data_IF_722026603139
#
_entry.id   IF_722026603139
#
_cell.length_a   1.000
_cell.length_b   1.000
_cell.length_c   1.000
_cell.angle_alpha   90.00
_cell.angle_beta   90.00
_cell.angle_gamma   90.00
#
_symmetry.space_group_name_H-M   'P 1'
#
loop_
_entity.id
_entity.type
_entity.pdbx_description
1 polymer ?
#
# COMPACT_ATOMS: atom_id res chain seq x y z
N UNK A 1 2.79 -31.65 29.84
CA UNK A 1 2.35 -31.04 28.99
C UNK A 1 2.47 -31.51 27.20
N UNK A 2 0.95 -31.94 26.52
CA UNK A 2 1.59 -32.49 25.65
C UNK A 2 2.53 -31.80 24.47
N UNK A 3 3.52 -32.01 23.59
CA UNK A 3 4.96 -31.45 22.82
C UNK A 3 3.67 -30.75 22.03
N UNK A 4 3.53 -29.93 21.96
CA UNK A 4 2.86 -29.44 20.64
C UNK A 4 3.63 -29.64 19.32
N UNK A 5 3.51 -30.26 18.41
CA UNK A 5 3.87 -30.55 17.49
C UNK A 5 4.19 -29.21 16.50
N UNK A 6 5.70 -28.88 16.11
CA UNK A 6 6.00 -28.18 15.86
C UNK A 6 6.74 -28.30 14.22
N UNK A 7 5.77 -28.20 13.10
CA UNK A 7 6.33 -28.01 12.05
C UNK A 7 6.64 -27.00 11.39
N UNK A 8 8.09 -26.82 10.74
CA UNK A 8 8.54 -25.95 10.02
C UNK A 8 8.27 -25.84 8.52
N UNK A 9 7.31 -25.02 8.32
CA UNK A 9 6.96 -24.52 6.60
C UNK A 9 7.77 -24.25 6.15
N UNK A 10 8.57 -23.15 6.38
CA UNK A 10 9.71 -22.65 4.94
C UNK A 10 10.47 -21.33 6.00
N UNK A 11 11.74 -22.24 5.51
CA UNK A 11 13.25 -20.70 6.14
C UNK A 11 13.23 -19.45 5.30
N UNK A 12 13.24 -18.84 6.25
CA UNK A 12 13.36 -17.22 5.13
C UNK A 12 14.52 -16.16 6.40
N UNK A 13 14.20 -15.24 5.92
CA UNK A 13 15.59 -14.11 6.86
C UNK A 13 14.06 -13.03 7.45
N UNK A 14 14.66 -12.50 8.39
CA UNK A 14 13.67 -11.15 9.30
C UNK A 14 14.92 -10.68 10.08
N UNK A 15 14.43 -9.63 10.35
CA UNK A 15 15.06 -8.67 11.48
C UNK A 15 14.58 -8.77 12.38
N UNK A 16 15.90 -8.60 13.43
CA UNK A 16 15.20 -8.15 15.28
C UNK A 16 14.41 -7.13 15.10
N UNK A 17 13.11 -7.13 16.04
CA UNK A 17 12.97 -5.85 16.52
C UNK A 17 13.30 -4.51 16.74
N UNK A 18 14.38 -5.24 17.68
CA UNK A 18 15.25 -4.32 18.92
C UNK A 18 16.82 -3.55 18.18
N UNK A 19 17.15 -4.20 17.40
CA UNK A 19 18.49 -3.84 16.57
C UNK A 19 18.08 -3.91 15.54
N UNK A 20 17.16 -4.31 14.66
CA UNK A 20 17.55 -4.52 13.36
C UNK A 20 18.17 -5.32 12.59
N UNK A 21 19.07 -6.25 13.20
CA UNK A 21 19.85 -6.73 12.73
C UNK A 21 19.20 -8.10 12.02
N UNK A 22 19.67 -8.35 10.81
CA UNK A 22 19.32 -9.76 9.84
C UNK A 22 19.30 -10.63 10.54
N UNK A 23 18.45 -11.86 10.72
CA UNK A 23 18.50 -13.53 11.25
C UNK A 23 17.91 -14.06 10.89
N UNK A 24 18.21 -15.44 10.59
CA UNK A 24 17.60 -16.43 10.31
C UNK A 24 16.10 -16.27 10.91
N UNK A 25 15.21 -16.65 9.81
CA UNK A 25 13.86 -16.95 10.59
C UNK A 25 13.41 -18.40 9.85
N UNK A 26 11.76 -18.44 10.48
CA UNK A 26 11.17 -20.00 9.65
C UNK A 26 9.58 -19.25 10.30
N UNK A 27 8.94 -19.82 9.15
CA UNK A 27 7.76 -19.90 9.04
C UNK A 27 7.23 -21.12 9.73
N UNK A 28 6.78 -21.41 11.36
CA UNK A 28 6.47 -22.26 11.99
C UNK A 28 4.89 -22.51 12.53
N UNK A 29 4.52 -23.60 12.20
CA UNK A 29 2.88 -24.39 12.29
C UNK A 29 2.77 -24.66 13.76
N UNK A 30 1.76 -23.76 14.81
CA UNK A 30 1.85 -24.68 15.74
C UNK A 30 0.17 -24.40 16.30
N UNK A 31 0.10 -25.69 16.21
CA UNK A 31 -2.07 -25.53 15.88
C UNK A 31 -2.54 -24.87 15.23
N UNK A 32 -3.67 -24.31 15.23
CA UNK A 32 -4.27 -23.57 14.07
C UNK A 32 -3.28 -22.00 13.87
N UNK A 33 -2.21 -21.70 14.12
CA UNK A 33 -1.30 -20.63 13.73
C UNK A 33 -0.52 -21.13 13.58
N UNK A 34 0.25 -19.68 12.61
CA UNK A 34 1.26 -19.84 12.01
C UNK A 34 1.92 -18.78 11.62
N UNK A 35 3.35 -19.35 12.30
CA UNK A 35 4.12 -17.97 13.09
C UNK A 35 5.71 -18.09 12.83
N UNK A 36 5.90 -16.63 12.04
CA UNK A 36 7.17 -15.94 12.00
C UNK A 36 8.01 -16.08 13.11
N UNK A 37 9.35 -17.08 13.25
CA UNK A 37 10.00 -17.24 14.06
C UNK A 37 11.86 -16.69 13.82
N UNK A 38 12.21 -15.84 14.83
CA UNK A 38 13.52 -15.61 14.50
C UNK A 38 14.12 -15.12 16.62
N UNK A 39 15.56 -15.58 16.23
CA UNK A 39 16.26 -15.55 17.67
C UNK A 39 17.98 -14.64 17.50
N UNK A 40 17.32 -13.84 18.01
CA UNK A 40 18.72 -12.18 18.06
C UNK A 40 19.58 -12.85 19.16
N UNK A 41 20.49 -13.25 18.90
CA UNK A 41 21.86 -13.59 19.74
C UNK A 41 21.69 -12.36 20.99
N UNK A 42 21.51 -10.78 21.13
CA UNK A 42 21.26 -10.51 22.03
C UNK A 42 20.19 -10.12 22.59
N UNK A 43 18.84 -10.15 22.04
CA UNK A 43 17.60 -10.09 22.09
C UNK A 43 16.60 -11.63 22.31
N UNK A 44 17.48 -11.95 22.25
CA UNK A 44 16.50 -13.42 22.79
C UNK A 44 15.27 -13.52 21.20
N UNK A 45 14.56 -14.73 21.54
CA UNK A 45 13.48 -15.42 20.33
C UNK A 45 12.31 -14.43 20.34
N UNK A 46 11.72 -14.38 19.22
CA UNK A 46 10.74 -13.70 18.60
C UNK A 46 9.77 -14.48 17.88
N UNK A 47 8.60 -14.59 18.45
CA UNK A 47 7.55 -14.97 17.39
C UNK A 47 6.41 -14.31 17.15
N UNK A 48 6.28 -14.31 16.23
CA UNK A 48 4.50 -13.06 15.42
C UNK A 48 3.64 -13.96 14.98
N UNK A 49 2.70 -14.36 15.54
CA UNK A 49 1.44 -14.43 14.42
C UNK A 49 1.29 -14.05 13.12
N UNK A 50 1.34 -14.73 12.15
CA UNK A 50 1.03 -14.27 10.47
C UNK A 50 0.17 -14.55 10.35
N UNK A 51 -0.22 -15.93 10.65
CA UNK A 51 -1.76 -16.11 9.95
C UNK A 51 -2.77 -17.50 11.36
N UNK A 52 -3.62 -17.04 11.12
CA UNK A 52 -4.35 -18.48 11.89
C UNK A 52 -5.77 -19.28 11.01
N UNK A 53 -5.72 -19.76 10.96
CA UNK A 53 -6.86 -20.74 10.39
C UNK A 53 -8.13 -20.75 11.26
N UNK A 54 -9.36 -20.70 10.58
CA UNK A 54 -10.56 -20.03 11.44
C UNK A 54 -11.64 -21.50 11.65
N UNK A 55 -11.04 -22.30 10.62
CA UNK A 55 -11.98 -23.75 10.53
C UNK A 55 -11.15 -24.16 9.87
N UNK A 56 -11.27 -25.60 10.08
CA UNK A 56 -10.73 -26.56 8.93
C UNK A 56 -11.27 -26.39 8.07
N UNK A 57 -12.33 -26.17 7.28
CA UNK A 57 -12.56 -26.01 5.48
C UNK A 57 -11.69 -24.61 4.80
N UNK A 58 -11.34 -23.33 5.67
CA UNK A 58 -11.34 -22.37 5.45
C UNK A 58 -9.53 -22.09 4.78
N UNK A 59 -8.85 -23.50 4.33
CA UNK A 59 -7.22 -22.86 4.57
C UNK A 59 -6.94 -24.02 3.43
N UNK A 60 -6.48 -23.39 1.99
CA UNK A 60 -5.22 -23.51 1.83
C UNK A 60 -4.31 -22.34 2.44
N UNK A 61 -3.15 -22.94 3.14
CA UNK A 61 -2.17 -22.07 3.97
C UNK A 61 -1.25 -21.59 3.09
N UNK A 62 -1.01 -20.22 3.12
CA UNK A 62 -0.13 -19.44 2.17
C UNK A 62 0.94 -19.95 1.66
N UNK A 63 1.17 -20.28 0.47
CA UNK A 63 2.47 -20.90 -0.86
C UNK A 63 3.48 -20.08 -0.15
N UNK A 64 4.10 -20.40 0.83
CA UNK A 64 5.84 -19.41 1.07
C UNK A 64 6.34 -19.58 0.42
N UNK A 65 6.70 -20.80 -0.75
CA UNK A 65 7.18 -21.52 -1.74
C UNK A 65 7.52 -20.79 -2.85
N UNK A 66 6.22 -19.73 -3.48
CA UNK A 66 6.76 -18.83 -4.33
C UNK A 66 6.88 -17.58 -4.23
N UNK A 67 6.80 -17.15 -2.72
CA UNK A 67 7.57 -15.62 -2.34
C UNK A 67 9.13 -15.89 -2.60
N UNK A 68 10.02 -16.71 -2.49
CA UNK A 68 11.39 -16.48 -2.09
C UNK A 68 11.74 -17.06 -3.46
N UNK A 69 10.91 -17.08 -4.70
CA UNK A 69 11.99 -17.03 -6.19
C UNK A 69 13.00 -16.34 -6.22
N UNK A 70 14.05 -16.38 -6.58
CA UNK A 70 14.96 -15.11 -7.01
C UNK A 70 14.52 -14.67 -8.15
N UNK A 71 14.29 -13.32 -8.16
CA UNK A 71 13.72 -12.76 -9.79
C UNK A 71 15.05 -11.88 -10.26
N UNK A 72 15.03 -11.70 -11.80
CA UNK A 72 16.19 -11.29 -12.48
C UNK A 72 16.12 -9.94 -12.09
N UNK A 73 17.12 -9.86 -11.61
CA UNK A 73 17.46 -7.95 -11.13
C UNK A 73 17.23 -7.18 -12.25
N UNK A 74 16.66 -5.96 -12.41
CA UNK A 74 16.09 -4.68 -13.06
C UNK A 74 16.59 -3.55 -12.72
N UNK A 75 17.75 -3.47 -13.29
CA UNK A 75 18.41 -1.81 -12.73
C UNK A 75 17.56 -0.44 -13.42
N UNK A 76 17.22 0.28 -12.76
CA UNK A 76 17.13 2.22 -13.30
C UNK A 76 17.68 2.34 -14.78
N UNK A 77 17.14 2.61 -15.69
CA UNK A 77 17.84 3.34 -16.60
C UNK A 77 18.33 4.47 -16.95
N UNK A 78 17.73 5.24 -16.00
CA UNK A 78 18.26 6.48 -15.72
C UNK A 78 18.75 6.91 -14.11
N UNK A 79 19.36 6.45 -13.33
CA UNK A 79 20.08 6.80 -11.67
C UNK A 79 19.92 7.90 -11.89
N UNK A 80 19.27 8.44 -10.49
CA UNK A 80 18.86 9.42 -9.92
C UNK A 80 20.01 10.04 -8.62
N UNK A 81 21.10 8.86 -8.54
CA UNK A 81 21.50 8.97 -7.38
C UNK A 81 22.59 8.19 -7.22
N UNK A 82 24.19 8.90 -6.92
CA UNK A 82 25.05 8.26 -6.74
C UNK A 82 24.87 7.41 -5.75
N UNK A 83 26.01 6.13 -5.77
CA UNK A 83 26.47 4.75 -4.78
C UNK A 83 27.13 5.29 -4.04
N UNK A 84 27.40 6.04 -2.52
CA UNK A 84 27.94 6.05 -1.67
C UNK A 84 28.25 5.32 -0.70
N UNK A 85 27.31 4.49 0.04
CA UNK A 85 27.21 3.62 1.29
C UNK A 85 26.54 2.39 1.08
N UNK A 86 26.00 2.11 -0.60
CA UNK A 86 25.46 0.88 -0.48
C UNK A 86 24.12 1.08 -0.56
N UNK A 87 23.51 -0.39 -0.48
CA UNK A 87 22.28 -0.44 -0.12
C UNK A 87 22.39 -0.99 1.35
N UNK A 88 21.47 -0.54 2.04
CA UNK A 88 20.02 0.20 1.93
C UNK A 88 20.22 1.81 2.12
N UNK A 89 21.33 2.18 2.44
CA UNK A 89 21.55 3.97 2.77
C UNK A 89 21.42 4.53 1.75
N UNK A 90 21.78 4.53 0.22
CA UNK A 90 21.29 5.09 -0.88
C UNK A 90 20.12 4.81 -1.46
N UNK A 91 19.33 4.94 -0.96
CA UNK A 91 17.77 4.39 -0.81
C UNK A 91 17.60 5.69 -2.17
N UNK A 92 17.35 5.50 -3.34
CA UNK A 92 16.77 6.37 -4.56
C UNK A 92 17.19 5.26 -5.80
N UNK A 93 17.43 5.82 -6.93
CA UNK A 93 17.12 5.01 -7.65
C UNK A 93 18.81 5.14 -8.53
N UNK A 94 19.42 4.44 -7.61
CA UNK A 94 21.57 4.90 -7.96
C UNK A 94 21.41 3.27 -8.93
N UNK A 95 22.49 3.05 -9.34
CA UNK A 95 23.16 2.23 -10.23
C UNK A 95 23.04 0.59 -9.71
N UNK A 96 23.00 0.57 -8.79
CA UNK A 96 23.12 -0.71 -8.16
C UNK A 96 21.51 -1.15 -7.77
N UNK A 97 20.84 0.05 -7.80
CA UNK A 97 19.48 -0.98 -7.42
C UNK A 97 19.26 -2.01 -8.81
N UNK A 98 18.87 -3.11 -8.15
CA UNK A 98 18.36 -4.48 -8.40
C UNK A 98 17.09 -4.28 -8.61
N UNK A 99 15.54 -3.69 -8.71
CA UNK A 99 14.77 -4.02 -8.66
C UNK A 99 13.92 -2.92 -9.11
N UNK A 100 12.84 -3.27 -11.00
CA UNK A 100 12.47 -2.19 -10.84
C UNK A 100 11.22 -1.67 -10.41
N UNK A 101 10.96 -0.40 -10.54
CA UNK A 101 9.95 -0.01 -10.08
C UNK A 101 8.83 -0.72 -10.04
N UNK A 102 7.76 -1.24 -9.25
CA UNK A 102 6.74 -1.62 -9.90
C UNK A 102 5.20 -0.96 -9.87
N UNK A 103 5.30 0.40 -9.24
CA UNK A 103 4.25 0.64 -9.01
C UNK A 103 4.72 2.33 -8.26
N UNK A 104 5.14 3.23 -9.31
CA UNK A 104 4.88 4.80 -9.31
C UNK A 104 3.90 5.65 -8.00
N UNK A 105 4.12 5.79 -6.88
CA UNK A 105 3.47 7.08 -6.28
C UNK A 105 3.70 8.32 -6.42
N UNK A 106 2.20 8.50 -6.54
CA UNK A 106 2.66 10.36 -7.35
C UNK A 106 1.35 11.13 -6.25
N UNK A 107 1.83 11.89 -5.32
CA UNK A 107 1.08 12.81 -4.48
C UNK A 107 0.27 13.95 -5.15
N UNK A 108 -0.72 13.55 -5.51
CA UNK A 108 -1.51 14.98 -6.17
C UNK A 108 -2.19 16.14 -4.87
N UNK A 109 -2.30 15.54 -4.08
CA UNK A 109 -2.36 16.75 -2.71
C UNK A 109 -1.85 16.37 -1.59
N UNK A 110 -1.58 17.02 -0.31
CA UNK A 110 -1.84 16.89 0.95
C UNK A 110 -3.28 17.02 1.28
N UNK A 111 -3.64 17.82 0.72
CA UNK A 111 -5.55 18.13 1.39
C UNK A 111 -5.99 16.70 1.56
N UNK A 112 -7.05 16.66 2.57
CA UNK A 112 -7.86 15.62 3.43
C UNK A 112 -8.92 15.85 3.50
N UNK A 113 -10.30 15.27 3.23
CA UNK A 113 -11.65 15.52 4.10
C UNK A 113 -11.60 14.65 5.29
N UNK A 114 -10.43 14.26 5.74
CA UNK A 114 -10.49 13.42 7.18
C UNK A 114 -9.36 13.74 7.98
N UNK A 115 -9.56 13.47 9.42
CA UNK A 115 -8.33 14.17 10.53
C UNK A 115 -8.26 12.76 10.90
N UNK A 116 -7.55 11.46 10.40
CA UNK A 116 -7.61 10.39 11.26
C UNK A 116 -6.05 10.84 12.21
N UNK A 117 -6.13 10.47 13.25
CA UNK A 117 -4.92 10.29 14.52
C UNK A 117 -3.98 9.61 13.94
N UNK A 118 -3.73 8.87 12.80
CA UNK A 118 -2.82 7.85 12.80
C UNK A 118 -3.19 7.88 11.37
N UNK A 119 -1.90 9.22 10.51
CA UNK A 119 -1.51 9.36 9.11
C UNK A 119 -0.14 9.41 8.37
N UNK A 120 0.25 7.91 7.65
CA UNK A 120 0.88 8.29 7.50
C UNK A 120 2.09 9.84 6.26
N UNK A 121 0.76 10.30 6.04
CA UNK A 121 0.96 11.28 5.02
C UNK A 121 1.07 12.77 5.47
N UNK A 122 0.58 12.56 6.96
CA UNK A 122 0.26 13.79 7.91
C UNK A 122 -1.02 15.10 7.05
N UNK A 123 -1.69 14.15 6.63
CA UNK A 123 -2.71 15.16 5.56
C UNK A 123 -3.49 15.58 6.49
N UNK A 124 -4.10 16.61 6.02
CA UNK A 124 -5.48 17.37 6.66
C UNK A 124 -5.16 18.39 7.70
N UNK A 125 -4.09 18.93 8.03
CA UNK A 125 -3.79 20.39 8.75
C UNK A 125 -3.61 21.26 7.85
N UNK A 126 -2.77 22.19 8.22
CA UNK A 126 -1.97 23.49 7.42
C UNK A 126 -0.75 22.49 6.63
N UNK A 127 -1.58 22.48 5.28
CA UNK A 127 -0.95 22.14 4.07
C UNK A 127 -0.58 22.74 2.79
N UNK A 128 0.49 22.56 2.38
CA UNK A 128 1.04 23.89 1.08
C UNK A 128 -0.31 23.16 0.08
N UNK A 129 -0.17 24.49 -0.85
CA UNK A 129 -1.05 23.94 -1.95
C UNK A 129 -0.90 23.16 -2.78
N UNK A 130 -1.83 22.40 -3.22
CA UNK A 130 -1.60 21.10 -4.70
C UNK A 130 -0.31 21.07 -5.22
N UNK A 131 0.00 20.60 -5.64
CA UNK A 131 1.02 20.36 -6.86
C UNK A 131 0.54 21.06 -8.24
N UNK A 132 0.56 21.83 -9.27
CA UNK A 132 0.20 22.49 -10.45
C UNK A 132 -0.06 21.31 -11.29
N UNK A 133 -1.08 21.23 -12.05
CA UNK A 133 -0.79 20.27 -13.26
C UNK A 133 0.19 19.90 -14.00
N UNK A 134 1.36 21.29 -14.29
CA UNK A 134 2.83 20.79 -14.32
C UNK A 134 3.50 20.04 -13.75
N UNK A 135 3.53 20.47 -12.29
CA UNK A 135 4.04 19.69 -11.64
C UNK A 135 4.11 18.40 -11.62
N UNK A 136 2.57 17.91 -11.73
CA UNK A 136 2.01 16.56 -11.79
C UNK A 136 2.88 16.00 -13.03
N UNK A 137 2.22 16.73 -14.20
CA UNK A 137 3.10 16.12 -15.44
C UNK A 137 4.45 15.99 -15.44
N UNK A 138 5.07 16.93 -14.63
CA UNK A 138 7.20 16.24 -14.47
C UNK A 138 6.93 15.40 -13.63
N UNK A 139 6.45 14.83 -12.83
CA UNK A 139 6.52 13.95 -11.73
C UNK A 139 5.86 12.39 -12.91
N UNK A 140 4.77 12.63 -13.40
CA UNK A 140 4.46 11.63 -14.23
C UNK A 140 5.45 11.08 -15.66
N UNK A 141 6.15 12.41 -15.92
CA UNK A 141 7.08 12.09 -16.75
C UNK A 141 8.58 11.29 -16.60
N UNK A 142 8.72 11.88 -15.48
CA UNK A 142 9.88 11.44 -14.65
C UNK A 142 9.75 10.01 -14.05
N UNK A 143 8.94 10.07 -13.81
CA UNK A 143 8.31 8.34 -13.45
C UNK A 143 8.45 7.31 -14.55
N UNK A 144 7.73 7.83 -15.69
CA UNK A 144 7.61 7.18 -16.90
C UNK A 144 8.94 6.66 -17.85
N UNK A 145 10.41 8.03 -17.32
CA UNK A 145 11.68 7.79 -18.23
C UNK A 145 12.46 7.05 -17.14
N UNK A 146 11.90 7.10 -16.14
CA UNK A 146 12.77 6.24 -15.05
C UNK A 146 12.31 4.44 -14.98
N UNK A 147 11.06 4.09 -14.94
CA UNK A 147 10.72 3.30 -15.21
C UNK A 147 9.73 2.96 -15.64
N UNK A 148 9.78 3.01 -16.94
CA UNK A 148 8.60 2.67 -17.96
C UNK A 148 7.75 1.69 -18.16
N UNK A 149 7.68 0.77 -17.25
CA UNK A 149 6.72 -0.50 -17.28
C UNK A 149 6.39 -0.23 -15.65
N UNK A 150 6.01 0.51 -15.16
CA UNK A 150 5.43 1.07 -13.95
C UNK A 150 4.15 1.29 -14.01
N UNK A 151 3.23 0.33 -12.95
CA UNK A 151 2.03 1.01 -12.62
C UNK A 151 1.90 2.45 -11.96
N UNK A 152 1.04 3.45 -11.88
CA UNK A 152 0.95 4.49 -11.13
C UNK A 152 -0.03 4.57 -10.25
N UNK A 153 -0.01 4.70 -8.62
CA UNK A 153 -0.86 5.26 -8.05
C UNK A 153 -0.76 6.65 -7.51
N UNK A 154 -1.94 7.13 -7.77
CA UNK A 154 -2.28 8.83 -7.35
C UNK A 154 -2.87 8.52 -5.65
N UNK A 155 -2.02 9.23 -5.40
CA UNK A 155 -2.47 9.05 -3.64
C UNK A 155 -1.84 11.02 -2.99
N UNK A 156 -1.60 10.71 -1.92
CA UNK A 156 -1.26 11.79 -0.80
C UNK A 156 -2.15 12.10 0.21
N UNK A 157 -3.16 12.90 0.10
CA UNK A 157 -3.81 13.21 1.55
C UNK A 157 -5.16 12.42 1.19
N UNK A 158 -6.20 13.18 0.44
CA UNK A 158 -7.65 11.99 -0.36
C UNK A 158 -7.15 12.71 -1.57
N UNK A 159 -7.12 12.07 -2.76
CA UNK A 159 -7.08 12.37 -3.97
C UNK A 159 -8.09 13.36 -5.12
N UNK A 160 -9.17 12.43 -4.07
CA UNK A 160 -10.60 12.45 -4.55
C UNK A 160 -11.26 13.95 -4.22
N UNK A 161 -10.45 14.50 -3.04
CA UNK A 161 -10.65 16.59 -2.46
C UNK A 161 -10.56 17.45 -4.24
N UNK A 162 -9.58 16.60 -4.74
CA UNK A 162 -9.26 17.59 -6.20
C UNK A 162 -10.28 17.39 -7.17
N UNK A 163 -11.09 18.65 -7.52
CA UNK A 163 -12.01 18.38 -8.41
C UNK A 163 -11.11 18.56 -10.29
N UNK A 164 -10.31 18.70 -10.44
CA UNK A 164 -9.55 18.34 -10.96
C UNK A 164 -8.74 16.98 -11.49
N UNK A 165 -9.13 16.12 -10.30
CA UNK A 165 -8.09 14.63 -10.17
C UNK A 165 -8.73 13.79 -12.24
N UNK A 166 -10.07 14.32 -12.36
CA UNK A 166 -10.47 13.41 -14.03
C UNK A 166 -9.32 14.08 -15.04
N UNK A 167 -8.43 15.01 -15.00
CA UNK A 167 -7.99 15.54 -15.99
C UNK A 167 -6.61 15.16 -15.35
N UNK A 168 -5.92 14.72 -14.32
CA UNK A 168 -5.08 14.05 -13.51
C UNK A 168 -5.09 12.82 -14.63
N UNK A 169 -5.55 11.97 -13.91
CA UNK A 169 -6.17 10.76 -14.34
C UNK A 169 -5.72 10.69 -16.07
N UNK A 170 -6.25 11.38 -16.58
CA UNK A 170 -6.20 11.59 -18.44
C UNK A 170 -5.07 11.72 -18.85
N UNK A 171 -4.16 12.65 -18.04
CA UNK A 171 -3.04 13.00 -18.28
C UNK A 171 -2.05 11.73 -17.84
N UNK A 172 -2.23 11.45 -17.08
CA UNK A 172 -1.23 9.74 -16.46
C UNK A 172 -1.78 8.92 -17.30
N UNK A 173 -2.62 8.70 -18.19
CA UNK A 173 -3.50 7.42 -19.38
C UNK A 173 -2.76 7.75 -20.56
N UNK A 174 -2.72 9.44 -20.89
CA UNK A 174 -2.00 10.12 -22.29
C UNK A 174 -0.44 9.14 -22.40
N UNK A 175 0.36 9.34 -21.47
CA UNK A 175 1.61 8.50 -20.95
C UNK A 175 1.79 7.25 -21.23
N UNK A 176 0.79 6.58 -21.02
CA UNK A 176 0.60 5.11 -21.45
C UNK A 176 1.36 4.20 -19.66
N UNK A 177 0.76 4.75 -19.10
CA UNK A 177 1.33 4.11 -17.74
C UNK A 177 -0.03 2.55 -18.04
N UNK A 178 0.36 1.50 -17.66
CA UNK A 178 -0.13 0.27 -17.88
C UNK A 178 -1.49 0.33 -17.04
N UNK A 179 -1.21 -0.07 -15.47
CA UNK A 179 -2.12 0.06 -14.43
C UNK A 179 -2.06 1.29 -13.87
N UNK A 180 -3.71 2.15 -14.06
CA UNK A 180 -3.82 3.92 -13.42
C UNK A 180 -4.34 3.28 -12.21
N UNK A 181 -4.42 3.67 -10.98
CA UNK A 181 -5.13 3.38 -9.57
C UNK A 181 -4.87 4.61 -8.78
N UNK A 182 -5.74 5.12 -7.88
CA UNK A 182 -6.14 5.81 -6.88
C UNK A 182 -6.28 5.38 -5.74
N UNK A 183 -5.03 5.71 -4.72
CA UNK A 183 -5.93 5.67 -3.55
C UNK A 183 -6.65 6.39 -2.89
N UNK A 184 -7.26 5.81 -2.12
CA UNK A 184 -8.90 6.54 -1.53
C UNK A 184 -9.36 6.01 -0.29
N UNK A 185 -9.75 7.04 0.75
CA UNK A 185 -10.63 6.61 2.12
C UNK A 185 -12.41 6.35 1.17
N UNK A 186 -12.85 6.65 -0.03
CA UNK A 186 -13.88 5.95 -0.44
C UNK A 186 -15.12 7.00 -0.06
N UNK A 187 -14.79 8.01 0.77
CA UNK A 187 -15.96 9.29 1.16
C UNK A 187 -16.76 9.91 -0.60
N UNK A 188 -16.09 10.72 -1.21
CA UNK A 188 -16.51 11.15 -2.55
C UNK A 188 -16.76 10.26 -3.74
N UNK A 189 -16.54 9.08 -3.22
CA UNK A 189 -16.28 7.60 -4.21
C UNK A 189 -18.62 7.29 -3.82
N UNK A 190 -18.70 7.11 -2.79
CA UNK A 190 -19.89 6.99 -2.17
C UNK A 190 -20.65 7.51 -1.92
N UNK A 191 -20.11 9.29 -1.61
CA UNK A 191 -21.08 9.92 -1.59
C UNK A 191 -21.55 11.09 -2.37
N UNK A 192 -21.10 10.93 -3.76
CA UNK A 192 -21.69 11.58 -4.72
C UNK A 192 -21.80 10.95 -6.35
N UNK A 193 -23.43 10.70 -6.36
CA UNK A 193 -23.27 10.00 -7.79
C UNK A 193 -22.75 10.26 -8.81
N UNK A 194 -22.12 8.73 -9.78
CA UNK A 194 -21.85 9.46 -10.93
C UNK A 194 -20.08 9.32 -10.66
N UNK A 195 -19.39 9.91 -9.96
CA UNK A 195 -18.06 10.26 -9.34
C UNK A 195 -17.11 8.79 -10.08
N UNK A 196 -17.05 7.82 -9.46
CA UNK A 196 -16.43 7.16 -9.61
C UNK A 196 -16.66 6.43 -11.31
N UNK A 197 -17.85 6.50 -11.37
CA UNK A 197 -18.11 6.86 -13.50
C UNK A 197 -16.72 7.70 -14.34
N UNK A 198 -17.48 8.82 -13.62
CA UNK A 198 -16.25 10.21 -14.19
C UNK A 198 -14.98 10.06 -13.84
N UNK A 199 -14.42 8.86 -12.80
CA UNK A 199 -13.02 8.48 -13.02
C UNK A 199 -12.48 7.54 -13.86
N UNK A 200 -13.48 6.70 -14.11
CA UNK A 200 -13.63 5.29 -14.95
C UNK A 200 -13.71 5.65 -16.62
N UNK A 201 -14.21 6.91 -17.00
CA UNK A 201 -14.79 7.38 -18.05
C UNK A 201 -13.06 8.22 -18.06
N UNK A 202 -12.37 8.97 -17.34
CA UNK A 202 -11.29 9.62 -17.20
C UNK A 202 -10.04 8.64 -17.51
N UNK A 203 -9.90 7.10 -17.69
CA UNK A 203 -9.31 6.37 -18.05
C UNK A 203 -8.71 5.59 -16.71
N UNK A 204 -9.37 5.60 -15.35
CA UNK A 204 -9.01 4.94 -14.07
C UNK A 204 -9.78 3.59 -14.34
N UNK A 205 -8.69 2.64 -13.91
CA UNK A 205 -8.41 1.28 -13.78
C UNK A 205 -9.06 0.30 -12.55
N UNK A 206 -8.62 1.26 -11.62
CA UNK A 206 -8.51 0.61 -10.21
C UNK A 206 -8.88 1.95 -8.84
N UNK A 207 -9.37 1.47 -8.18
CA UNK A 207 -9.21 2.44 -6.56
C UNK A 207 -8.56 1.26 -5.89
N UNK A 208 -7.95 1.69 -4.69
CA UNK A 208 -7.05 1.29 -3.69
C UNK A 208 -8.16 1.81 -2.68
N UNK A 209 -8.40 0.97 -2.02
CA UNK A 209 -9.90 1.92 -1.32
C UNK A 209 -9.41 0.86 0.08
N UNK A 210 -8.88 1.97 1.28
CA UNK A 210 -8.29 2.44 2.29
C UNK A 210 -9.44 1.23 3.15
N UNK A 211 -9.34 -0.20 3.52
CA UNK A 211 -10.01 -0.86 4.81
C UNK A 211 -9.01 -1.04 6.11
N UNK A 212 -9.56 -0.36 6.86
CA UNK A 212 -8.92 -0.81 8.23
C UNK A 212 -9.63 -1.78 9.05
N UNK A 213 -10.61 -1.84 9.55
CA UNK A 213 -11.60 -2.65 10.26
C UNK A 213 -12.63 -3.00 9.68
N UNK A 214 -12.79 -4.77 9.68
CA UNK A 214 -14.13 -4.72 8.94
C UNK A 214 -15.63 -4.06 9.71
N UNK A 215 -15.29 -3.81 10.78
CA UNK A 215 -16.30 -2.76 11.54
C UNK A 215 -16.04 -1.42 11.85
N UNK A 216 -17.27 -0.16 12.17
CA UNK A 216 -16.78 0.93 12.49
C UNK A 216 -15.99 1.03 14.50
N UNK A 217 -15.77 0.09 15.27
CA UNK A 217 -15.58 0.02 16.46
C UNK A 217 -14.23 0.05 16.31
N UNK A 218 -13.45 -0.87 15.13
CA UNK A 218 -11.75 -1.00 14.92
C UNK A 218 -11.74 0.03 14.33
N UNK A 219 -12.55 1.00 13.05
CA UNK A 219 -12.13 1.96 12.39
C UNK A 219 -12.01 3.20 12.97
N UNK A 220 -13.16 3.47 14.38
CA UNK A 220 -12.45 4.87 14.78
C UNK A 220 -10.96 5.06 15.48
N UNK A 221 -10.72 4.78 15.99
CA UNK A 221 -9.26 4.54 16.66
C UNK A 221 -8.46 4.73 15.48
N UNK A 222 -8.57 4.50 14.20
CA UNK A 222 -7.52 4.53 13.49
C UNK A 222 -8.01 6.25 12.41
N UNK A 223 -8.75 6.33 12.12
CA UNK A 223 -9.69 6.77 11.28
C UNK A 223 -10.00 7.99 11.86
N UNK A 224 -10.32 8.35 13.23
CA UNK A 224 -11.24 9.58 13.49
C UNK A 224 -12.77 9.18 13.03
N UNK A 225 -13.25 10.26 13.86
CA UNK A 225 -15.04 10.48 13.52
C UNK A 225 -14.94 11.32 11.86
N UNK A 226 -15.38 10.89 11.33
CA UNK A 226 -16.32 11.47 9.85
C UNK A 226 -17.59 11.68 10.41
N UNK A 227 -17.81 13.34 9.78
CA UNK A 227 -19.32 13.37 9.74
C UNK A 227 -19.44 12.79 8.57
N UNK A 228 -20.61 11.83 8.42
CA UNK A 228 -20.97 11.45 7.36
C UNK A 228 -22.58 12.14 7.76
N UNK A 229 -23.69 12.22 6.43
CA UNK A 229 -24.77 12.10 6.48
C UNK A 229 -25.53 11.38 7.35
N UNK A 230 -26.45 12.01 7.83
CA UNK A 230 -27.34 10.90 9.18
C UNK A 230 -27.57 9.52 8.52
N UNK A 231 -27.26 8.59 9.25
CA UNK A 231 -27.93 7.13 9.31
C UNK A 231 -26.72 6.31 8.39
N UNK A 232 -25.93 6.94 8.19
CA UNK A 232 -24.43 6.49 7.45
C UNK A 232 -23.14 5.80 8.28
N UNK A 233 -22.94 4.70 8.32
CA UNK A 233 -21.60 4.41 8.96
C UNK A 233 -20.43 4.47 7.51
N UNK A 234 -19.38 5.26 8.17
CA UNK A 234 -18.52 5.09 6.95
C UNK A 234 -17.79 3.78 6.61
N UNK A 235 -17.95 2.66 7.09
CA UNK A 235 -17.77 1.06 6.58
C UNK A 235 -18.88 0.55 5.70
N UNK A 236 -19.77 0.46 6.08
CA UNK A 236 -21.01 0.08 5.31
C UNK A 236 -21.10 1.05 3.85
N UNK A 237 -20.81 2.22 3.99
CA UNK A 237 -21.22 3.31 2.82
C UNK A 237 -20.16 2.95 1.50
N UNK A 238 -18.94 3.16 2.10
CA UNK A 238 -17.37 2.57 1.34
C UNK A 238 -18.01 0.62 0.41
N UNK A 239 -18.37 -0.11 1.69
CA UNK A 239 -18.84 -1.38 1.29
C UNK A 239 -20.10 -1.45 -0.03
N UNK A 240 -20.93 -1.06 0.32
CA UNK A 240 -22.23 -1.38 -0.85
C UNK A 240 -22.39 -1.03 -1.86
N UNK A 241 -21.67 0.40 -1.73
CA UNK A 241 -21.53 1.14 -3.02
C UNK A 241 -20.22 0.56 -4.07
N UNK A 242 -19.15 -0.23 -3.27
CA UNK A 242 -17.98 -0.86 -4.31
C UNK A 242 -19.02 -1.82 -5.60
N UNK A 243 -19.63 -2.39 -4.76
CA UNK A 243 -20.86 -3.78 -5.73
C UNK A 243 -21.55 -2.55 -6.81
N UNK A 244 -21.90 -1.79 -6.44
CA UNK A 244 -22.69 -1.29 -7.25
C UNK A 244 -22.24 -0.39 -8.73
N UNK A 245 -21.03 -0.59 -8.85
CA UNK A 245 -19.94 -0.13 -9.96
C UNK A 245 -19.54 -1.32 -10.94
N UNK A 246 -20.30 -2.53 -11.29
CA UNK A 246 -19.86 -3.18 -12.27
C UNK A 246 -20.81 -3.45 -13.69
#
# INVERSE_FOLDING_TARGET
MPEVDVEILHETQSLCPVCLRRLDARYVRRGQSILLERTCPEHGTFAVDIWHERTEEDVTPPRFDGWSRPKTPSYPREPRTAVRHGCPYDCGLCPAHAQHTCTGLVEVTLRCNMACPICYAAAGGAVPDDPSPETVAFQLDSLRRASPGCNVQLSGGEPTVRDDLPAIIRMARERGFGLLQVNSNGLRLGLEAGYARTLREAGLDSVYLQWDSPDLEGCLPLRGTVALPDGLDPVSYTHLRAHETK
#
